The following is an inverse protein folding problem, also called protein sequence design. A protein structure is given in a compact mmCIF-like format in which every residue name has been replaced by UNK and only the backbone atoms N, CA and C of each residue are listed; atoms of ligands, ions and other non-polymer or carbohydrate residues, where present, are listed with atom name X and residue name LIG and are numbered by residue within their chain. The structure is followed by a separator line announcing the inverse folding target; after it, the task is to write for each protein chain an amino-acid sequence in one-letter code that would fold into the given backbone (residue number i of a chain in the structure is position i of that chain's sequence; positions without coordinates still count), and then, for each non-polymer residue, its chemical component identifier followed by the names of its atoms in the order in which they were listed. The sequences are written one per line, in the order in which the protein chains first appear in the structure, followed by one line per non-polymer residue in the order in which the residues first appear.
data_IF_082002091546
#
_entry.id   IF_082002091546
#
_cell.length_a   1.000
_cell.length_b   1.000
_cell.length_c   1.000
_cell.angle_alpha   90.00
_cell.angle_beta   90.00
_cell.angle_gamma   90.00
#
_symmetry.space_group_name_H-M   'P 1'
#
loop_
_entity.id
_entity.type
_entity.pdbx_description
1 polymer ?
2 non-polymer ?
3 water ?
#
# COMPACT_ATOMS: atom_id res chain seq x y z
N UNK A 12 9.57 -7.13 -20.88
CA UNK A 12 9.37 -7.98 -22.06
C UNK A 12 8.16 -8.89 -21.91
N UNK A 13 7.36 -8.99 -22.97
CA UNK A 13 6.19 -9.82 -22.96
C UNK A 13 6.57 -11.30 -22.98
N UNK A 14 5.58 -12.16 -22.69
CA UNK A 14 5.67 -13.56 -22.96
C UNK A 14 6.41 -14.40 -21.93
N UNK A 15 7.23 -13.80 -21.08
CA UNK A 15 8.00 -14.54 -20.09
C UNK A 15 7.43 -14.32 -18.70
N UNK A 16 7.32 -15.41 -17.95
CA UNK A 16 6.87 -15.38 -16.57
C UNK A 16 7.99 -15.95 -15.70
N UNK A 17 8.45 -15.17 -14.73
CA UNK A 17 9.59 -15.56 -13.90
C UNK A 17 9.21 -15.44 -12.43
N UNK A 18 9.02 -16.58 -11.78
CA UNK A 18 8.75 -16.63 -10.34
C UNK A 18 10.06 -17.04 -9.67
N UNK A 19 10.82 -16.06 -9.19
CA UNK A 19 12.04 -16.32 -8.44
C UNK A 19 13.11 -17.08 -9.22
N UNK A 20 13.83 -16.37 -10.10
CA UNK A 20 14.89 -16.98 -10.86
C UNK A 20 14.40 -17.79 -12.04
N UNK A 21 13.60 -18.83 -11.77
CA UNK A 21 13.10 -19.68 -12.83
C UNK A 21 12.20 -18.89 -13.77
N UNK A 22 12.60 -18.81 -15.04
CA UNK A 22 11.85 -18.11 -16.07
C UNK A 22 11.14 -19.12 -16.97
N UNK A 23 9.91 -18.82 -17.34
CA UNK A 23 9.08 -19.74 -18.11
C UNK A 23 8.49 -19.02 -19.31
N UNK A 24 8.69 -19.58 -20.50
CA UNK A 24 7.93 -19.14 -21.67
C UNK A 24 6.48 -19.55 -21.48
N UNK A 25 5.57 -18.58 -21.49
CA UNK A 25 4.18 -18.87 -21.19
C UNK A 25 3.28 -17.88 -21.92
N UNK A 26 1.99 -18.23 -22.01
CA UNK A 26 0.97 -17.35 -22.57
C UNK A 26 -0.25 -17.39 -21.65
N UNK A 27 -1.28 -16.62 -22.02
CA UNK A 27 -2.43 -16.45 -21.13
C UNK A 27 -3.10 -17.78 -20.83
N UNK A 28 -3.23 -18.64 -21.83
CA UNK A 28 -3.92 -19.91 -21.63
C UNK A 28 -3.10 -20.92 -20.85
N UNK A 29 -1.88 -20.57 -20.44
CA UNK A 29 -1.14 -21.38 -19.47
C UNK A 29 -1.60 -21.13 -18.04
N UNK A 30 -2.63 -20.31 -17.83
CA UNK A 30 -3.07 -19.96 -16.49
C UNK A 30 -4.55 -20.29 -16.33
N UNK A 31 -4.90 -20.79 -15.15
CA UNK A 31 -6.28 -21.09 -14.79
C UNK A 31 -6.83 -19.95 -13.93
N UNK A 32 -7.97 -19.41 -14.33
CA UNK A 32 -8.62 -18.29 -13.64
C UNK A 32 -9.37 -18.81 -12.42
N UNK A 33 -8.89 -18.45 -11.23
CA UNK A 33 -9.49 -18.89 -9.97
C UNK A 33 -10.48 -17.89 -9.39
N UNK A 34 -10.84 -16.86 -10.14
CA UNK A 34 -11.82 -15.89 -9.68
C UNK A 34 -11.20 -14.53 -9.42
N UNK A 35 -12.08 -13.52 -9.34
CA UNK A 35 -11.63 -12.15 -9.16
C UNK A 35 -11.30 -11.88 -7.70
N UNK A 36 -10.51 -10.83 -7.48
CA UNK A 36 -10.14 -10.37 -6.14
C UNK A 36 -10.65 -8.95 -5.97
N UNK A 37 -11.62 -8.78 -5.07
CA UNK A 37 -12.09 -7.44 -4.73
C UNK A 37 -12.64 -6.69 -5.92
N UNK A 38 -12.38 -5.39 -5.96
CA UNK A 38 -12.89 -4.49 -6.99
C UNK A 38 -11.78 -4.04 -7.93
N UNK A 39 -12.19 -3.45 -9.04
CA UNK A 39 -11.24 -2.88 -9.98
C UNK A 39 -10.88 -1.46 -9.62
N UNK A 40 -10.11 -1.28 -8.54
CA UNK A 40 -9.75 0.07 -8.11
C UNK A 40 -8.76 0.71 -9.08
N UNK A 41 -7.84 -0.08 -9.63
CA UNK A 41 -7.00 0.31 -10.75
C UNK A 41 -7.31 -0.51 -11.98
N UNK A 42 -7.34 -1.84 -11.85
CA UNK A 42 -7.84 -2.71 -12.90
C UNK A 42 -8.55 -3.91 -12.31
N UNK A 43 -9.15 -4.70 -13.19
CA UNK A 43 -9.70 -5.99 -12.84
C UNK A 43 -8.57 -6.96 -12.49
N UNK A 44 -8.53 -7.45 -11.25
CA UNK A 44 -7.45 -8.33 -10.79
C UNK A 44 -8.01 -9.72 -10.53
N UNK A 45 -7.45 -10.71 -11.22
CA UNK A 45 -7.82 -12.11 -11.03
C UNK A 45 -6.79 -12.84 -10.18
N UNK A 46 -7.25 -13.86 -9.48
CA UNK A 46 -6.37 -14.86 -8.90
C UNK A 46 -6.25 -16.00 -9.90
N UNK A 47 -5.02 -16.34 -10.28
CA UNK A 47 -4.79 -17.32 -11.33
C UNK A 47 -3.72 -18.32 -10.92
N UNK A 48 -3.82 -19.52 -11.48
CA UNK A 48 -2.92 -20.63 -11.20
C UNK A 48 -2.13 -20.97 -12.45
N UNK A 49 -0.85 -21.24 -12.28
CA UNK A 49 0.04 -21.56 -13.40
C UNK A 49 0.03 -23.07 -13.58
N UNK A 50 -0.55 -23.54 -14.70
CA UNK A 50 -0.78 -24.96 -14.91
C UNK A 50 0.51 -25.77 -14.94
N UNK A 51 1.62 -25.15 -15.35
CA UNK A 51 2.88 -25.88 -15.37
C UNK A 51 3.42 -26.08 -13.97
N UNK A 52 3.46 -25.02 -13.17
CA UNK A 52 4.02 -25.07 -11.82
C UNK A 52 3.03 -25.52 -10.73
N UNK A 53 1.86 -24.90 -10.69
CA UNK A 53 1.02 -24.92 -9.50
C UNK A 53 1.01 -23.60 -8.76
N UNK A 54 1.94 -22.69 -9.06
CA UNK A 54 1.94 -21.36 -8.46
C UNK A 54 0.65 -20.62 -8.76
N UNK A 55 0.14 -19.91 -7.75
CA UNK A 55 -1.02 -19.04 -7.93
C UNK A 55 -0.55 -17.58 -7.77
N UNK A 56 -1.03 -16.72 -8.67
CA UNK A 56 -0.58 -15.34 -8.77
C UNK A 56 -1.77 -14.40 -8.98
N UNK A 57 -1.51 -13.12 -8.76
CA UNK A 57 -2.45 -12.07 -9.11
C UNK A 57 -2.17 -11.62 -10.53
N UNK A 58 -3.22 -11.52 -11.34
CA UNK A 58 -3.08 -11.03 -12.72
C UNK A 58 -4.07 -9.91 -12.91
N UNK A 59 -3.55 -8.72 -13.26
CA UNK A 59 -4.41 -7.61 -13.64
C UNK A 59 -4.64 -7.66 -15.13
N UNK A 60 -5.88 -7.42 -15.55
CA UNK A 60 -6.25 -7.48 -16.96
C UNK A 60 -6.70 -6.11 -17.43
N UNK A 61 -6.00 -5.57 -18.42
CA UNK A 61 -6.37 -4.32 -19.09
C UNK A 61 -6.89 -4.66 -20.48
N UNK A 62 -8.13 -4.30 -20.75
CA UNK A 62 -8.72 -4.48 -22.07
C UNK A 62 -8.50 -3.23 -22.91
N UNK A 63 -8.09 -3.40 -24.17
CA UNK A 63 -7.80 -2.24 -24.99
C UNK A 63 -9.06 -1.43 -25.30
N UNK A 64 -10.23 -2.07 -25.27
CA UNK A 64 -11.50 -1.37 -25.42
C UNK A 64 -11.95 -0.67 -24.14
N UNK A 65 -11.17 -0.74 -23.07
CA UNK A 65 -11.59 -0.24 -21.78
C UNK A 65 -11.58 1.28 -21.67
N UNK A 66 -11.90 1.75 -20.47
CA UNK A 66 -11.96 3.18 -20.18
C UNK A 66 -10.60 3.81 -20.38
N UNK A 67 -10.56 4.88 -21.18
CA UNK A 67 -9.28 5.54 -21.50
C UNK A 67 -8.57 6.01 -20.23
N UNK A 68 -9.33 6.52 -19.26
CA UNK A 68 -8.70 7.07 -18.05
C UNK A 68 -8.11 5.95 -17.18
N UNK A 69 -8.90 4.92 -16.90
CA UNK A 69 -8.38 3.78 -16.14
C UNK A 69 -7.17 3.16 -16.82
N UNK A 70 -7.14 3.15 -18.15
CA UNK A 70 -6.01 2.54 -18.85
C UNK A 70 -4.75 3.38 -18.74
N UNK A 71 -4.89 4.72 -18.74
CA UNK A 71 -3.72 5.54 -18.47
C UNK A 71 -3.19 5.30 -17.06
N UNK A 72 -4.08 5.01 -16.12
CA UNK A 72 -3.64 4.79 -14.74
C UNK A 72 -2.97 3.43 -14.59
N UNK A 73 -3.45 2.42 -15.30
CA UNK A 73 -2.84 1.10 -15.18
C UNK A 73 -1.43 1.10 -15.77
N UNK A 74 -1.22 1.83 -16.86
CA UNK A 74 0.12 1.90 -17.45
C UNK A 74 1.09 2.66 -16.56
N UNK A 75 0.63 3.73 -15.90
CA UNK A 75 1.51 4.45 -14.98
C UNK A 75 1.97 3.54 -13.85
N UNK A 76 1.02 2.85 -13.23
CA UNK A 76 1.34 1.95 -12.13
C UNK A 76 2.36 0.89 -12.56
N UNK A 77 2.13 0.28 -13.73
CA UNK A 77 3.09 -0.70 -14.23
C UNK A 77 4.47 -0.08 -14.41
N UNK A 78 4.50 1.12 -15.00
CA UNK A 78 5.76 1.85 -15.17
C UNK A 78 6.53 1.97 -13.85
N UNK A 79 5.81 2.27 -12.76
CA UNK A 79 6.46 2.42 -11.46
C UNK A 79 6.93 1.07 -10.94
N UNK A 80 6.12 0.03 -11.08
CA UNK A 80 6.47 -1.23 -10.42
C UNK A 80 7.59 -1.96 -11.15
N UNK A 81 7.67 -1.84 -12.49
CA UNK A 81 8.82 -2.42 -13.17
C UNK A 81 10.09 -1.68 -12.82
N UNK A 82 9.99 -0.36 -12.59
CA UNK A 82 11.15 0.40 -12.12
C UNK A 82 11.60 -0.05 -10.74
N UNK A 83 10.66 -0.56 -9.93
CA UNK A 83 10.94 -0.89 -8.53
C UNK A 83 11.20 -2.36 -8.29
N UNK A 84 11.84 -3.05 -9.26
CA UNK A 84 12.13 -4.47 -9.12
C UNK A 84 13.09 -4.76 -7.96
N UNK A 85 13.68 -3.74 -7.34
CA UNK A 85 14.65 -3.94 -6.26
C UNK A 85 14.23 -3.24 -4.97
N UNK A 86 12.96 -2.87 -4.83
CA UNK A 86 12.46 -2.43 -3.55
C UNK A 86 11.67 -3.56 -2.91
N UNK A 87 12.12 -4.09 -1.77
CA UNK A 87 11.38 -5.21 -1.14
C UNK A 87 10.03 -4.80 -0.58
N UNK A 88 9.71 -3.52 -0.54
CA UNK A 88 8.46 -3.03 0.03
C UNK A 88 7.50 -2.51 -1.05
N UNK A 89 7.71 -2.88 -2.30
CA UNK A 89 6.79 -2.59 -3.40
C UNK A 89 6.50 -3.90 -4.13
N UNK A 90 5.22 -4.17 -4.39
CA UNK A 90 4.84 -5.45 -4.97
C UNK A 90 5.52 -5.63 -6.32
N UNK A 91 6.08 -6.82 -6.53
CA UNK A 91 6.85 -7.11 -7.73
C UNK A 91 5.96 -7.66 -8.83
N UNK A 92 6.23 -7.22 -10.06
CA UNK A 92 5.58 -7.75 -11.24
C UNK A 92 6.41 -8.90 -11.78
N UNK A 93 5.75 -10.00 -12.13
CA UNK A 93 6.45 -11.20 -12.58
C UNK A 93 6.54 -11.29 -14.09
N UNK A 94 5.90 -10.40 -14.82
CA UNK A 94 5.92 -10.45 -16.27
C UNK A 94 4.61 -9.93 -16.83
N UNK A 95 4.57 -9.87 -18.16
CA UNK A 95 3.44 -9.29 -18.87
C UNK A 95 3.09 -10.18 -20.05
N UNK A 96 1.81 -10.19 -20.41
CA UNK A 96 1.31 -10.87 -21.59
C UNK A 96 0.55 -9.86 -22.43
N UNK A 97 0.92 -9.73 -23.69
CA UNK A 97 0.29 -8.77 -24.59
C UNK A 97 -0.34 -9.56 -25.72
N UNK A 98 -1.66 -9.55 -25.79
CA UNK A 98 -2.42 -10.18 -26.86
C UNK A 98 -3.09 -9.08 -27.69
N UNK A 99 -3.75 -9.50 -28.76
CA UNK A 99 -4.40 -8.52 -29.63
C UNK A 99 -5.51 -7.76 -28.95
N UNK A 100 -5.99 -8.23 -27.79
CA UNK A 100 -7.18 -7.67 -27.17
C UNK A 100 -6.99 -7.24 -25.73
N UNK A 101 -5.94 -7.68 -25.05
CA UNK A 101 -5.77 -7.41 -23.64
C UNK A 101 -4.29 -7.31 -23.31
N UNK A 102 -3.99 -6.74 -22.14
CA UNK A 102 -2.69 -6.84 -21.50
C UNK A 102 -2.90 -7.51 -20.15
N UNK A 103 -2.07 -8.51 -19.86
CA UNK A 103 -2.15 -9.26 -18.61
C UNK A 103 -0.87 -9.02 -17.82
N UNK A 104 -1.02 -8.43 -16.63
CA UNK A 104 0.10 -8.03 -15.78
C UNK A 104 0.15 -8.98 -14.59
N UNK A 105 1.17 -9.84 -14.55
CA UNK A 105 1.30 -10.85 -13.50
C UNK A 105 2.02 -10.25 -12.29
N UNK A 106 1.32 -10.21 -11.16
CA UNK A 106 1.86 -9.71 -9.90
C UNK A 106 1.96 -10.84 -8.88
N UNK A 107 2.93 -10.72 -7.98
CA UNK A 107 2.98 -11.62 -6.85
C UNK A 107 1.70 -11.48 -6.04
N UNK A 108 1.16 -12.61 -5.59
CA UNK A 108 -0.11 -12.62 -4.88
C UNK A 108 0.11 -12.19 -3.44
N UNK A 109 -0.60 -11.16 -3.01
CA UNK A 109 -0.60 -10.77 -1.60
C UNK A 109 -1.87 -11.31 -0.95
N UNK A 110 -2.02 -11.04 0.35
CA UNK A 110 -3.16 -11.57 1.08
C UNK A 110 -4.39 -10.69 0.96
N UNK A 111 -4.31 -9.51 1.54
CA UNK A 111 -5.36 -8.49 1.47
C UNK A 111 -4.74 -7.18 1.93
N UNK A 112 -5.56 -6.16 2.10
CA UNK A 112 -5.09 -4.85 2.49
C UNK A 112 -5.39 -4.58 3.95
N UNK A 113 -4.74 -3.55 4.48
CA UNK A 113 -4.95 -3.17 5.87
C UNK A 113 -6.40 -2.74 6.12
N UNK A 114 -7.07 -2.19 5.12
CA UNK A 114 -8.47 -1.82 5.28
C UNK A 114 -9.32 -3.04 5.63
N UNK A 115 -9.08 -4.17 4.96
CA UNK A 115 -9.89 -5.35 5.19
C UNK A 115 -9.46 -6.12 6.44
N UNK A 116 -8.19 -6.05 6.81
CA UNK A 116 -7.78 -6.58 8.12
C UNK A 116 -8.46 -5.81 9.23
N UNK A 117 -8.59 -4.48 9.07
CA UNK A 117 -9.33 -3.69 10.03
C UNK A 117 -10.77 -4.15 10.12
N UNK A 118 -11.38 -4.45 8.97
CA UNK A 118 -12.74 -5.00 8.96
C UNK A 118 -12.80 -6.34 9.70
N UNK A 119 -11.92 -7.27 9.35
CA UNK A 119 -11.94 -8.58 9.99
C UNK A 119 -11.73 -8.47 11.49
N UNK A 120 -10.72 -7.71 11.90
CA UNK A 120 -10.36 -7.64 13.32
C UNK A 120 -11.45 -6.99 14.16
N UNK A 121 -12.19 -6.04 13.58
CA UNK A 121 -13.25 -5.32 14.29
C UNK A 121 -12.70 -4.57 15.50
N UNK A 122 -11.53 -3.97 15.33
CA UNK A 122 -10.94 -3.17 16.37
C UNK A 122 -9.50 -2.83 16.07
N UNK A 123 -8.85 -2.10 16.98
CA UNK A 123 -7.45 -1.70 16.80
C UNK A 123 -6.53 -2.79 16.27
N UNK A 124 -5.50 -2.39 15.53
CA UNK A 124 -4.42 -3.28 15.12
C UNK A 124 -3.22 -3.00 16.03
N UNK A 125 -2.55 -4.02 16.56
CA UNK A 125 -1.54 -3.79 17.61
C UNK A 125 -0.36 -2.96 17.10
N UNK A 126 0.24 -2.21 18.03
CA UNK A 126 1.37 -1.35 17.69
C UNK A 126 2.52 -2.14 17.08
N UNK A 127 2.68 -3.39 17.51
CA UNK A 127 3.72 -4.24 16.94
C UNK A 127 3.62 -4.35 15.43
N UNK A 128 2.39 -4.51 14.92
CA UNK A 128 2.19 -4.69 13.49
C UNK A 128 2.29 -3.34 12.76
N UNK A 129 1.63 -2.33 13.31
CA UNK A 129 1.75 -0.98 12.75
C UNK A 129 3.19 -0.51 12.74
N UNK A 130 4.03 -1.04 13.64
CA UNK A 130 5.43 -0.72 13.66
C UNK A 130 6.15 -1.24 12.44
N UNK A 131 6.07 -2.56 12.22
CA UNK A 131 6.65 -3.14 11.01
C UNK A 131 6.06 -2.51 9.76
N UNK A 132 4.80 -2.09 9.83
CA UNK A 132 4.14 -1.48 8.68
C UNK A 132 4.69 -0.09 8.39
N UNK A 133 4.97 0.70 9.43
CA UNK A 133 5.52 2.03 9.21
C UNK A 133 6.90 1.96 8.58
N UNK A 134 7.71 0.99 8.99
CA UNK A 134 9.05 0.85 8.41
C UNK A 134 8.94 0.56 6.93
N UNK A 135 8.13 -0.43 6.55
CA UNK A 135 8.05 -0.85 5.16
C UNK A 135 7.47 0.25 4.27
N UNK A 136 6.54 1.05 4.79
CA UNK A 136 5.90 2.05 3.96
C UNK A 136 6.76 3.31 3.82
N UNK A 137 7.40 3.77 4.90
CA UNK A 137 8.26 4.95 4.79
C UNK A 137 9.41 4.68 3.83
N UNK A 138 10.06 3.52 3.98
CA UNK A 138 11.14 3.18 3.09
C UNK A 138 10.66 3.06 1.65
N UNK A 139 9.43 2.62 1.45
CA UNK A 139 8.87 2.55 0.10
C UNK A 139 8.77 3.93 -0.51
N UNK A 140 8.18 4.88 0.22
CA UNK A 140 8.07 6.24 -0.29
C UNK A 140 9.43 6.88 -0.49
N UNK A 141 10.38 6.57 0.40
CA UNK A 141 11.73 7.10 0.28
C UNK A 141 12.43 6.56 -0.96
N UNK A 142 12.40 5.24 -1.14
CA UNK A 142 12.95 4.64 -2.34
C UNK A 142 12.33 5.24 -3.60
N UNK A 143 11.05 5.58 -3.54
CA UNK A 143 10.36 6.09 -4.71
C UNK A 143 10.70 7.54 -5.00
N UNK A 144 10.96 8.34 -3.95
CA UNK A 144 11.37 9.73 -4.16
C UNK A 144 12.83 9.83 -4.55
N UNK A 145 13.68 8.96 -4.00
CA UNK A 145 15.11 9.02 -4.28
C UNK A 145 15.45 8.47 -5.66
N UNK A 146 15.35 7.14 -5.82
CA UNK A 146 15.87 6.48 -7.01
C UNK A 146 15.01 6.73 -8.26
N UNK A 147 13.81 7.30 -8.13
CA UNK A 147 12.98 7.50 -9.31
C UNK A 147 12.25 8.84 -9.34
N UNK A 148 12.28 9.63 -8.28
CA UNK A 148 11.62 10.92 -8.32
C UNK A 148 10.12 10.87 -8.43
N UNK A 149 9.49 9.75 -8.06
CA UNK A 149 8.04 9.65 -8.03
C UNK A 149 7.59 9.90 -6.60
N UNK A 150 6.40 10.48 -6.45
CA UNK A 150 5.71 10.49 -5.17
C UNK A 150 4.32 9.89 -5.37
N UNK A 151 3.79 9.31 -4.28
CA UNK A 151 2.65 8.40 -4.40
C UNK A 151 1.35 9.15 -4.57
N UNK A 152 1.05 10.08 -3.66
CA UNK A 152 -0.13 10.93 -3.65
C UNK A 152 -1.42 10.20 -3.31
N UNK A 153 -1.36 8.95 -2.83
CA UNK A 153 -2.58 8.28 -2.36
C UNK A 153 -2.29 7.14 -1.40
N UNK A 154 -1.65 7.43 -0.27
CA UNK A 154 -1.30 6.41 0.72
C UNK A 154 -2.45 6.26 1.70
N UNK A 155 -3.06 5.09 1.72
CA UNK A 155 -4.20 4.81 2.57
C UNK A 155 -4.24 3.31 2.86
N UNK A 156 -5.02 2.88 3.85
CA UNK A 156 -4.96 1.46 4.25
C UNK A 156 -5.30 0.45 3.15
N UNK A 157 -6.14 0.81 2.18
CA UNK A 157 -6.42 -0.13 1.11
C UNK A 157 -5.22 -0.34 0.18
N UNK A 158 -4.22 0.54 0.23
CA UNK A 158 -3.03 0.42 -0.60
C UNK A 158 -1.88 -0.30 0.09
N UNK A 159 -2.03 -0.65 1.36
CA UNK A 159 -1.02 -1.40 2.10
C UNK A 159 -1.43 -2.85 2.04
N UNK A 160 -0.66 -3.68 1.35
CA UNK A 160 -0.96 -5.10 1.26
C UNK A 160 -0.07 -5.91 2.18
N UNK A 161 -0.61 -7.02 2.68
CA UNK A 161 0.12 -7.98 3.49
C UNK A 161 -0.06 -9.38 2.90
N UNK A 162 0.74 -10.32 3.38
CA UNK A 162 0.61 -11.72 2.96
C UNK A 162 0.89 -12.63 4.14
N UNK A 163 0.66 -13.93 3.92
CA UNK A 163 0.77 -14.92 5.00
C UNK A 163 2.19 -15.12 5.48
N UNK A 164 3.20 -14.81 4.66
CA UNK A 164 4.59 -14.95 5.03
C UNK A 164 5.14 -13.70 5.72
N UNK A 165 4.29 -12.74 6.06
CA UNK A 165 4.68 -11.59 6.83
C UNK A 165 5.01 -10.34 6.05
N UNK A 166 5.06 -10.41 4.73
CA UNK A 166 5.49 -9.26 3.95
C UNK A 166 4.44 -8.15 3.99
N UNK A 167 4.92 -6.91 3.96
CA UNK A 167 4.08 -5.72 3.97
C UNK A 167 4.59 -4.80 2.86
N UNK A 168 3.83 -4.68 1.77
CA UNK A 168 4.23 -3.89 0.62
C UNK A 168 3.17 -2.85 0.27
N UNK A 169 3.58 -1.90 -0.56
CA UNK A 169 2.74 -0.84 -1.10
C UNK A 169 2.47 -1.13 -2.57
N UNK A 170 1.27 -0.77 -3.07
CA UNK A 170 0.76 -1.46 -4.25
C UNK A 170 0.16 -0.63 -5.38
N UNK A 171 -0.34 0.58 -5.16
CA UNK A 171 -1.14 1.26 -6.19
C UNK A 171 -0.54 2.63 -6.53
N UNK A 172 0.09 2.72 -7.71
CA UNK A 172 0.77 3.94 -8.14
C UNK A 172 0.13 4.56 -9.40
N UNK A 173 -1.15 4.32 -9.62
CA UNK A 173 -1.79 4.73 -10.87
C UNK A 173 -1.96 6.22 -11.03
N UNK A 174 -1.89 6.99 -9.93
CA UNK A 174 -2.00 8.44 -10.00
C UNK A 174 -0.75 9.07 -9.39
N UNK A 175 0.39 8.41 -9.56
CA UNK A 175 1.61 8.73 -8.83
C UNK A 175 2.72 9.10 -9.79
N UNK A 176 3.09 10.38 -9.81
CA UNK A 176 4.25 10.83 -10.55
C UNK A 176 4.79 12.12 -9.97
N UNK A 177 5.83 12.64 -10.60
CA UNK A 177 6.39 13.95 -10.28
C UNK A 177 7.35 14.42 -11.36
N UNK A 193 -7.42 11.70 3.59
CA UNK A 193 -5.99 11.41 3.71
C UNK A 193 -5.11 12.48 3.04
N UNK A 194 -5.69 13.63 2.69
CA UNK A 194 -4.96 14.65 1.97
C UNK A 194 -4.29 15.63 2.93
N UNK A 195 -3.06 16.03 2.60
CA UNK A 195 -2.29 16.93 3.43
C UNK A 195 -2.85 18.34 3.38
N UNK A 196 -2.59 19.16 4.41
CA UNK A 196 -3.06 20.56 4.38
C UNK A 196 -2.55 21.37 3.20
N UNK A 197 -1.29 21.20 2.81
CA UNK A 197 -0.72 21.99 1.73
C UNK A 197 -1.05 21.43 0.34
N UNK A 198 -1.62 20.23 0.25
CA UNK A 198 -2.13 19.72 -1.02
C UNK A 198 -3.53 20.24 -1.33
N UNK A 199 -4.22 20.76 -0.32
CA UNK A 199 -5.43 21.54 -0.53
C UNK A 199 -5.13 23.03 -0.61
N UNK A 200 -4.27 23.53 0.29
CA UNK A 200 -3.92 24.94 0.38
C UNK A 200 -2.41 25.12 0.29
N UNK A 201 -1.86 25.18 -0.93
CA UNK A 201 -0.41 25.41 -1.08
C UNK A 201 0.01 26.82 -0.66
N UNK A 212 6.25 16.87 1.06
CA UNK A 212 6.11 15.61 1.80
C UNK A 212 4.67 15.37 2.22
N UNK A 213 3.74 15.40 1.26
CA UNK A 213 2.34 15.19 1.56
C UNK A 213 1.97 13.72 1.72
N UNK A 214 2.79 12.81 1.20
CA UNK A 214 2.63 11.40 1.51
C UNK A 214 2.92 11.12 2.97
N UNK A 215 3.64 12.02 3.65
CA UNK A 215 3.90 11.85 5.08
C UNK A 215 2.64 12.08 5.88
N UNK A 216 1.80 13.04 5.48
CA UNK A 216 0.55 13.26 6.18
C UNK A 216 -0.39 12.07 6.03
N UNK A 217 -0.54 11.55 4.80
CA UNK A 217 -1.47 10.45 4.55
C UNK A 217 -1.09 9.21 5.35
N UNK A 218 0.22 8.95 5.50
CA UNK A 218 0.65 7.80 6.28
C UNK A 218 0.21 7.93 7.73
N UNK A 219 0.19 9.14 8.28
CA UNK A 219 -0.17 9.36 9.66
C UNK A 219 -1.65 9.18 9.90
N UNK A 220 -2.47 9.70 9.00
CA UNK A 220 -3.92 9.50 9.09
C UNK A 220 -4.25 8.02 9.02
N UNK A 221 -3.62 7.29 8.09
CA UNK A 221 -3.77 5.83 8.02
C UNK A 221 -3.36 5.17 9.33
N UNK A 222 -2.26 5.63 9.93
CA UNK A 222 -1.77 5.02 11.16
C UNK A 222 -2.75 5.25 12.32
N UNK A 223 -3.36 6.43 12.38
CA UNK A 223 -4.32 6.69 13.46
C UNK A 223 -5.58 5.86 13.27
N UNK A 224 -5.99 5.65 12.01
CA UNK A 224 -7.16 4.84 11.73
C UNK A 224 -6.93 3.39 12.19
N UNK A 225 -5.82 2.79 11.75
CA UNK A 225 -5.56 1.41 12.10
C UNK A 225 -5.28 1.24 13.58
N UNK A 226 -4.69 2.25 14.22
CA UNK A 226 -4.34 2.13 15.63
C UNK A 226 -5.58 2.14 16.52
N UNK A 227 -6.57 2.96 16.19
CA UNK A 227 -7.79 3.05 16.99
C UNK A 227 -8.94 2.23 16.45
N UNK A 228 -8.80 1.68 15.24
CA UNK A 228 -9.93 1.08 14.55
C UNK A 228 -10.97 2.07 14.06
N UNK A 229 -10.75 3.36 14.23
CA UNK A 229 -11.73 4.37 13.88
C UNK A 229 -11.11 5.41 12.96
N UNK A 230 -11.84 5.78 11.91
CA UNK A 230 -11.35 6.81 11.00
C UNK A 230 -11.58 8.18 11.61
N UNK A 231 -10.55 9.03 11.72
CA UNK A 231 -10.67 10.26 12.52
C UNK A 231 -11.59 11.33 11.92
N UNK A 232 -12.12 11.14 10.72
CA UNK A 232 -13.10 12.06 10.13
C UNK A 232 -14.31 11.28 9.63
N UNK A 233 -14.84 10.40 10.49
CA UNK A 233 -15.91 9.48 10.09
C UNK A 233 -17.30 10.11 10.12
N UNK A 234 -17.46 11.26 10.77
CA UNK A 234 -18.77 11.89 10.89
C UNK A 234 -19.05 12.91 9.79
N UNK A 235 -18.13 13.08 8.83
CA UNK A 235 -18.32 14.02 7.73
C UNK A 235 -19.14 13.39 6.63
N UNK A 236 -20.21 14.07 6.22
CA UNK A 236 -21.11 13.56 5.20
C UNK A 236 -20.73 13.97 3.78
N UNK A 237 -19.62 14.71 3.60
CA UNK A 237 -19.22 15.15 2.27
C UNK A 237 -17.69 15.35 2.24
N UNK A 238 -17.14 15.34 1.03
CA UNK A 238 -15.69 15.44 0.86
C UNK A 238 -15.17 16.80 1.34
N UNK A 239 -15.85 17.88 0.94
CA UNK A 239 -15.38 19.21 1.32
C UNK A 239 -15.43 19.41 2.83
N UNK A 240 -16.36 18.74 3.52
CA UNK A 240 -16.39 18.85 4.97
C UNK A 240 -15.16 18.21 5.61
N UNK A 241 -14.62 17.16 4.99
CA UNK A 241 -13.37 16.59 5.48
C UNK A 241 -12.24 17.60 5.34
N UNK A 242 -12.17 18.27 4.19
CA UNK A 242 -11.10 19.22 3.95
C UNK A 242 -11.14 20.38 4.94
N UNK A 243 -12.36 20.80 5.33
CA UNK A 243 -12.44 21.91 6.29
C UNK A 243 -11.98 21.47 7.68
N UNK A 244 -12.27 20.23 8.06
CA UNK A 244 -11.77 19.74 9.35
C UNK A 244 -10.25 19.71 9.38
N UNK A 245 -9.63 19.25 8.28
CA UNK A 245 -8.18 19.10 8.24
C UNK A 245 -7.49 20.44 8.46
N UNK A 246 -8.03 21.50 7.87
CA UNK A 246 -7.41 22.83 7.97
C UNK A 246 -7.85 23.59 9.21
N UNK A 247 -9.05 23.33 9.72
CA UNK A 247 -9.57 24.12 10.84
C UNK A 247 -9.24 23.54 12.21
N UNK A 248 -9.35 22.23 12.40
CA UNK A 248 -9.09 21.69 13.73
C UNK A 248 -7.73 21.02 13.81
N UNK A 249 -7.25 20.87 15.04
CA UNK A 249 -5.91 20.37 15.28
C UNK A 249 -5.80 18.93 14.77
N UNK A 250 -4.59 18.45 14.51
CA UNK A 250 -4.44 17.13 13.91
C UNK A 250 -5.03 16.06 14.81
N UNK A 251 -5.55 14.99 14.22
CA UNK A 251 -5.93 13.82 15.04
C UNK A 251 -4.70 13.21 15.69
N UNK A 252 -4.74 13.08 17.00
CA UNK A 252 -3.61 12.53 17.74
C UNK A 252 -3.95 11.14 18.27
N UNK A 253 -2.93 10.29 18.32
CA UNK A 253 -3.04 8.99 18.99
C UNK A 253 -3.45 9.19 20.45
N UNK A 254 -4.49 8.51 20.93
CA UNK A 254 -4.92 8.70 22.32
C UNK A 254 -3.89 8.19 23.31
N UNK A 255 -3.96 8.75 24.52
CA UNK A 255 -2.99 8.44 25.55
C UNK A 255 -3.33 7.30 26.50
N UNK A 256 -4.48 6.66 26.34
CA UNK A 256 -4.95 5.65 27.28
C UNK A 256 -5.00 4.25 26.69
N UNK A 257 -4.32 4.01 25.56
CA UNK A 257 -4.31 2.70 24.91
C UNK A 257 -2.95 2.01 25.00
N UNK A 258 -2.06 2.47 25.87
CA UNK A 258 -0.79 1.80 26.05
C UNK A 258 0.22 2.01 24.95
N UNK A 259 -0.06 2.93 24.01
CA UNK A 259 0.87 3.19 22.93
C UNK A 259 2.19 3.72 23.47
N UNK A 260 3.30 3.23 22.91
CA UNK A 260 4.61 3.68 23.33
C UNK A 260 4.84 5.14 22.93
N UNK A 261 5.69 5.83 23.70
CA UNK A 261 5.96 7.23 23.45
C UNK A 261 6.54 7.49 22.07
N UNK A 262 7.32 6.55 21.56
CA UNK A 262 7.89 6.71 20.22
C UNK A 262 6.82 6.69 19.15
N UNK A 263 5.84 5.78 19.25
CA UNK A 263 4.76 5.74 18.28
C UNK A 263 3.95 7.03 18.31
N UNK A 264 3.59 7.50 19.51
CA UNK A 264 2.87 8.77 19.62
C UNK A 264 3.67 9.93 19.02
N UNK A 265 4.99 9.91 19.22
CA UNK A 265 5.82 10.98 18.69
C UNK A 265 5.89 10.93 17.17
N UNK A 266 6.02 9.73 16.60
CA UNK A 266 6.09 9.59 15.15
C UNK A 266 4.82 10.09 14.46
N UNK A 267 3.66 9.81 15.04
CA UNK A 267 2.41 10.24 14.42
C UNK A 267 2.26 11.76 14.53
N UNK A 268 2.61 12.31 15.70
CA UNK A 268 2.57 13.76 15.86
C UNK A 268 3.44 14.45 14.81
N UNK A 269 4.57 13.84 14.46
CA UNK A 269 5.47 14.42 13.48
C UNK A 269 4.85 14.42 12.07
N UNK A 270 4.37 13.26 11.60
CA UNK A 270 3.72 13.19 10.29
C UNK A 270 2.52 14.12 10.21
N UNK A 271 1.78 14.26 11.29
CA UNK A 271 0.55 15.05 11.31
C UNK A 271 0.83 16.48 11.70
N UNK A 272 1.80 17.10 11.02
CA UNK A 272 2.13 18.50 11.20
C UNK A 272 1.42 19.30 10.10
N UNK A 273 0.54 20.21 10.52
CA UNK A 273 -0.24 20.97 9.55
C UNK A 273 0.65 21.80 8.63
N UNK A 274 1.57 22.58 9.21
CA UNK A 274 2.50 23.37 8.41
C UNK A 274 3.51 22.44 7.76
N UNK A 275 3.47 22.36 6.42
CA UNK A 275 4.36 21.47 5.70
C UNK A 275 5.81 21.96 5.68
N UNK A 276 6.05 23.21 6.08
CA UNK A 276 7.43 23.68 6.18
C UNK A 276 8.16 23.03 7.36
N UNK A 277 7.43 22.70 8.43
CA UNK A 277 8.01 22.06 9.60
C UNK A 277 7.87 20.55 9.58
N UNK A 278 7.27 19.99 8.53
CA UNK A 278 7.15 18.53 8.42
C UNK A 278 8.47 17.94 7.95
N UNK A 279 8.94 16.85 8.55
CA UNK A 279 10.24 16.30 8.19
C UNK A 279 10.22 15.53 6.88
N UNK A 280 11.37 15.52 6.21
CA UNK A 280 11.59 14.66 5.06
C UNK A 280 11.94 13.25 5.54
N UNK A 281 12.00 12.31 4.58
CA UNK A 281 12.19 10.91 4.95
C UNK A 281 13.55 10.67 5.57
N UNK A 282 14.58 11.39 5.14
CA UNK A 282 15.92 11.21 5.70
C UNK A 282 15.93 11.50 7.20
N UNK A 283 15.07 12.41 7.65
CA UNK A 283 14.91 12.67 9.07
C UNK A 283 13.93 11.69 9.70
N UNK A 284 12.85 11.35 8.96
CA UNK A 284 11.87 10.39 9.45
C UNK A 284 12.49 9.03 9.71
N UNK A 285 13.41 8.60 8.84
CA UNK A 285 14.01 7.29 8.97
C UNK A 285 14.94 7.17 10.17
N UNK A 286 15.27 8.28 10.82
CA UNK A 286 16.10 8.27 12.02
C UNK A 286 15.28 8.36 13.29
N UNK A 287 13.96 8.52 13.17
CA UNK A 287 13.07 8.50 14.32
C UNK A 287 13.22 7.20 15.11
N UNK A 288 13.10 7.30 16.44
CA UNK A 288 13.29 6.12 17.27
C UNK A 288 12.25 5.04 16.98
N UNK A 289 11.02 5.44 16.65
CA UNK A 289 10.00 4.46 16.29
C UNK A 289 10.41 3.65 15.08
N UNK A 290 10.96 4.31 14.07
CA UNK A 290 11.48 3.59 12.90
C UNK A 290 12.60 2.65 13.32
N UNK A 291 13.45 3.09 14.25
CA UNK A 291 14.63 2.31 14.61
C UNK A 291 14.27 1.08 15.45
N UNK A 292 13.22 1.19 16.26
CA UNK A 292 12.81 0.05 17.09
C UNK A 292 12.39 -1.14 16.22
N UNK A 293 11.65 -0.89 15.14
CA UNK A 293 11.04 -1.97 14.38
C UNK A 293 11.83 -2.35 13.14
N UNK A 294 12.94 -1.67 12.86
CA UNK A 294 13.87 -2.17 11.84
C UNK A 294 14.56 -3.44 12.31
N UNK A 295 14.88 -3.51 13.61
CA UNK A 295 15.64 -4.61 14.19
C UNK A 295 14.75 -5.64 14.85
N UNK A 296 13.82 -5.20 15.70
CA UNK A 296 12.96 -6.12 16.43
C UNK A 296 12.26 -7.09 15.48
N UNK A 297 12.23 -8.36 15.87
CA UNK A 297 11.51 -9.39 15.14
C UNK A 297 10.07 -9.41 15.63
N UNK A 298 9.13 -9.17 14.71
CA UNK A 298 7.71 -9.16 15.02
C UNK A 298 7.06 -10.22 14.14
N UNK A 299 6.47 -11.24 14.78
CA UNK A 299 5.83 -12.32 14.04
C UNK A 299 4.51 -11.79 13.48
N UNK A 300 4.62 -11.09 12.35
CA UNK A 300 3.40 -10.62 11.72
C UNK A 300 2.78 -11.76 10.90
N UNK A 301 3.61 -12.71 10.44
CA UNK A 301 3.08 -13.83 9.68
C UNK A 301 2.03 -14.60 10.46
N UNK A 302 2.29 -14.86 11.75
CA UNK A 302 1.30 -15.58 12.56
C UNK A 302 0.09 -14.70 12.86
N UNK A 303 0.32 -13.45 13.27
CA UNK A 303 -0.79 -12.54 13.55
C UNK A 303 -1.72 -12.42 12.35
N UNK A 304 -1.15 -12.40 11.14
CA UNK A 304 -1.96 -12.28 9.94
C UNK A 304 -2.84 -13.51 9.74
N UNK A 305 -2.27 -14.70 9.90
CA UNK A 305 -3.04 -15.91 9.63
C UNK A 305 -4.14 -16.14 10.66
N UNK A 306 -3.96 -15.65 11.90
CA UNK A 306 -5.03 -15.80 12.87
C UNK A 306 -6.19 -14.86 12.57
N UNK A 307 -5.89 -13.59 12.26
CA UNK A 307 -6.93 -12.65 11.87
C UNK A 307 -7.75 -13.20 10.72
N UNK A 308 -7.07 -13.72 9.70
CA UNK A 308 -7.77 -14.26 8.54
C UNK A 308 -8.58 -15.51 8.90
N UNK A 309 -8.18 -16.23 9.95
CA UNK A 309 -8.95 -17.39 10.38
C UNK A 309 -10.30 -16.97 10.97
N UNK A 310 -10.32 -15.88 11.73
CA UNK A 310 -11.56 -15.39 12.33
C UNK A 310 -12.52 -14.88 11.27
N UNK A 311 -13.41 -15.77 10.80
CA UNK A 311 -14.35 -15.49 9.72
C UNK A 311 -13.69 -14.80 8.53
X LIG B 1 -4.30 -7.41 -4.72
X LIG B 1 -3.10 -7.17 -5.52
X LIG B 1 -2.03 -8.19 -5.39
X LIG B 1 -2.24 -9.23 -4.55
X LIG B 1 -3.38 -9.36 -3.85
X LIG B 1 -9.48 -4.84 -1.98
X LIG B 1 -8.30 -4.61 -2.12
X LIG B 1 -7.40 -4.50 -0.91
X LIG B 1 -8.04 -3.46 0.00
X LIG B 1 -3.22 -5.95 -6.29
X LIG B 1 -6.43 -5.97 -4.57
X LIG B 1 -7.30 -5.64 -5.78
X LIG B 1 -8.68 -5.16 -5.33
X LIG B 1 -8.52 -3.94 -4.42
X LIG B 1 -6.36 -4.76 -3.63
X LIG B 1 -4.39 -8.49 -3.92
X LIG B 1 -5.07 -6.36 -5.03
X LIG B 1 -4.46 -5.49 -5.96
X LIG B 1 -0.86 -8.08 -6.08
X LIG B 1 -7.75 -4.45 -3.31
#
# INVERSE_FOLDING_TARGET
MGHHHHHHSAKQTGYLTIGGQRYQAEINDLENLGEMGSGTCGQVWKMRFRKTGHVIAVKQMRRSGNKEENKRILMDLDVVLKSHDCPYIVQCFGTFITNTDVFIAMELMGTCAEKLKKRMQGPIPERILGKMTVAIVKALYYLKEKHGVIHRDVKPSNILLDERGQIKLCDFGISGRLVDSKAKTRSAGCAAYMAPERIDPPDPTKPDYDIRADVWSLGISLVELATGQFPYKNCKTDFEVLTKVLQEEPPLLPGHMGFSGDFQSFVKDCLTKDHRKRPKYNKLLEHSFIKRYETLEVDVASWFKDVMAKTESPRTSG
J3H C1 C2 C3 N C O C10 C11 C12 C4 C5 C6 C7 C8 C9 N1 N2 N3 N4 N5
#
